data_IF_506624246188
#
_entry.id   IF_506624246188
#
_cell.length_a   1.000
_cell.length_b   1.000
_cell.length_c   1.000
_cell.angle_alpha   90.00
_cell.angle_beta   90.00
_cell.angle_gamma   90.00
#
_symmetry.space_group_name_H-M   'P 1'
#
loop_
_entity.id
_entity.type
_entity.pdbx_description
1 polymer ?
#
# COMPACT_ATOMS: atom_id res chain seq x y z
N UNK A 1 -48.15 20.92 -70.65
CA UNK A 1 -47.02 21.39 -70.54
C UNK A 1 -46.74 21.96 -69.33
N UNK A 2 -45.80 22.25 -68.05
CA UNK A 2 -45.02 21.52 -67.67
C UNK A 2 -45.21 20.96 -66.05
N UNK A 3 -44.97 20.05 -65.90
CA UNK A 3 -44.28 19.84 -64.77
C UNK A 3 -43.24 20.39 -63.92
N UNK A 4 -43.47 21.09 -62.42
CA UNK A 4 -41.88 21.49 -62.10
C UNK A 4 -41.94 20.52 -60.96
N UNK A 5 -41.24 19.50 -61.20
CA UNK A 5 -40.39 18.23 -60.61
C UNK A 5 -39.63 19.32 -58.95
N UNK A 6 -40.75 19.19 -57.81
CA UNK A 6 -39.96 19.26 -57.10
C UNK A 6 -39.72 17.58 -56.09
N UNK A 7 -38.10 17.56 -55.85
CA UNK A 7 -37.46 16.90 -55.30
C UNK A 7 -37.38 16.62 -53.97
N UNK A 8 -38.54 15.85 -53.40
CA UNK A 8 -38.90 15.48 -52.17
C UNK A 8 -37.73 14.72 -51.62
N UNK A 9 -36.90 15.36 -51.17
CA UNK A 9 -36.09 14.45 -50.40
C UNK A 9 -36.70 13.57 -49.19
N UNK A 10 -36.87 12.40 -48.74
CA UNK A 10 -37.15 11.79 -47.19
C UNK A 10 -36.68 12.45 -46.58
N UNK A 11 -37.21 13.09 -45.52
CA UNK A 11 -36.41 13.47 -44.01
C UNK A 11 -36.19 12.35 -43.21
N UNK A 12 -34.37 11.94 -43.34
CA UNK A 12 -34.28 11.23 -42.59
C UNK A 12 -33.27 11.69 -41.50
N UNK A 13 -34.98 11.94 -40.54
CA UNK A 13 -35.02 12.68 -38.96
C UNK A 13 -34.47 11.31 -38.05
N UNK A 14 -33.24 10.82 -37.84
CA UNK A 14 -33.40 9.95 -36.76
C UNK A 14 -32.17 8.65 -36.46
N UNK A 15 -31.08 8.55 -37.91
CA UNK A 15 -29.71 7.92 -38.40
C UNK A 15 -28.54 8.64 -38.41
N UNK A 16 -28.02 8.39 -36.84
CA UNK A 16 -26.35 8.90 -36.83
C UNK A 16 -25.40 8.62 -37.76
N UNK A 17 -25.49 8.93 -38.96
CA UNK A 17 -24.63 8.71 -39.84
C UNK A 17 -23.06 8.78 -39.47
N UNK A 18 -22.99 8.94 -38.25
CA UNK A 18 -21.25 9.54 -37.66
C UNK A 18 -20.54 7.78 -37.65
N UNK A 19 -19.31 7.64 -37.91
CA UNK A 19 -18.46 6.43 -37.60
C UNK A 19 -18.62 6.36 -35.96
N UNK A 20 -19.15 5.61 -35.17
CA UNK A 20 -19.04 5.37 -33.60
C UNK A 20 -20.48 5.89 -33.07
N UNK A 21 -21.62 5.87 -33.98
CA UNK A 21 -22.64 6.36 -32.96
C UNK A 21 -23.63 4.91 -32.93
N UNK A 22 -23.93 4.20 -31.58
CA UNK A 22 -25.09 3.47 -31.62
C UNK A 22 -26.65 4.35 -31.27
N UNK A 23 -27.45 3.74 -32.38
CA UNK A 23 -28.54 4.43 -31.37
C UNK A 23 -29.31 3.21 -30.54
N UNK A 24 -28.87 2.93 -29.31
CA UNK A 24 -29.70 2.51 -28.10
C UNK A 24 -30.91 2.64 -28.29
N UNK A 25 -31.75 2.75 -28.81
CA UNK A 25 -33.16 2.51 -28.51
C UNK A 25 -33.80 1.30 -28.12
N UNK A 26 -34.68 1.27 -27.01
CA UNK A 26 -35.21 -0.28 -26.86
C UNK A 26 -36.49 -0.05 -27.18
N UNK A 27 -36.84 -1.15 -28.25
CA UNK A 27 -38.33 -1.82 -28.35
C UNK A 27 -38.91 -1.57 -27.14
N UNK A 28 -40.18 -0.90 -27.24
CA UNK A 28 -41.18 -0.85 -25.98
C UNK A 28 -41.80 -2.15 -25.98
N UNK A 29 -42.15 -3.04 -27.27
CA UNK A 29 -43.23 -3.74 -27.10
C UNK A 29 -43.10 -5.43 -26.71
N UNK A 30 -41.87 -5.75 -26.14
CA UNK A 30 -41.60 -6.78 -25.19
C UNK A 30 -40.60 -6.94 -24.30
N UNK A 31 -40.65 -5.75 -23.04
CA UNK A 31 -39.67 -6.02 -21.96
C UNK A 31 -39.73 -7.48 -21.22
N UNK A 32 -40.79 -8.26 -21.09
CA UNK A 32 -40.19 -9.39 -20.49
C UNK A 32 -40.01 -10.67 -21.21
N UNK A 33 -39.79 -10.52 -22.63
CA UNK A 33 -39.11 -11.65 -23.21
C UNK A 33 -37.80 -11.86 -23.20
N UNK A 34 -37.18 -10.32 -22.64
CA UNK A 34 -35.39 -10.17 -23.03
C UNK A 34 -35.04 -11.13 -21.84
N UNK A 35 -33.59 -12.03 -22.25
CA UNK A 35 -32.92 -12.77 -21.74
C UNK A 35 -32.08 -11.96 -20.46
N UNK A 36 -31.90 -10.75 -20.48
CA UNK A 36 -31.49 -9.57 -19.29
C UNK A 36 -32.56 -9.15 -18.28
N UNK A 37 -34.13 -9.71 -18.54
CA UNK A 37 -34.80 -9.44 -17.48
C UNK A 37 -35.41 -10.46 -16.77
N UNK A 38 -34.50 -11.26 -17.17
CA UNK A 38 -34.86 -12.80 -16.30
C UNK A 38 -34.21 -12.63 -15.54
N UNK A 39 -34.12 -12.32 -13.97
CA UNK A 39 -33.44 -12.07 -12.96
C UNK A 39 -33.65 -13.43 -11.82
N UNK A 40 -32.83 -14.26 -11.85
CA UNK A 40 -32.85 -15.65 -10.71
C UNK A 40 -31.71 -14.64 -9.78
N UNK A 41 -33.03 -14.07 -8.35
CA UNK A 41 -32.21 -13.66 -7.30
C UNK A 41 -31.45 -14.92 -6.35
N UNK A 42 -30.20 -15.20 -6.70
CA UNK A 42 -29.53 -15.18 -5.79
C UNK A 42 -29.67 -14.95 -4.10
N UNK A 43 -30.01 -15.68 -3.25
CA UNK A 43 -29.96 -15.60 -1.30
C UNK A 43 -28.81 -15.29 -0.83
N UNK A 44 -27.61 -15.32 -1.66
CA UNK A 44 -26.32 -14.90 -0.91
C UNK A 44 -25.92 -13.98 -2.45
N UNK A 45 -25.70 -12.69 -1.72
CA UNK A 45 -25.68 -11.76 -2.17
C UNK A 45 -24.13 -11.43 -3.15
N UNK A 46 -24.54 -10.46 -3.99
CA UNK A 46 -23.87 -9.07 -4.24
C UNK A 46 -24.48 -9.02 -5.37
N UNK A 47 -24.54 -7.50 -5.54
CA UNK A 47 -25.72 -7.01 -7.18
C UNK A 47 -24.63 -6.50 -7.99
N UNK A 48 -25.74 -6.62 -9.43
CA UNK A 48 -24.51 -6.46 -10.47
C UNK A 48 -24.58 -5.34 -11.02
N UNK A 49 -23.27 -4.21 -10.33
CA UNK A 49 -23.11 -3.35 -10.89
C UNK A 49 -21.82 -3.21 -11.43
N UNK A 50 -21.12 -4.69 -11.34
CA UNK A 50 -19.52 -4.47 -11.82
C UNK A 50 -19.84 -5.06 -12.99
N UNK A 51 -19.13 -4.01 -14.22
CA UNK A 51 -19.15 -4.36 -15.61
C UNK A 51 -18.75 -5.44 -15.57
N UNK A 52 -19.50 -6.44 -15.92
CA UNK A 52 -18.65 -8.03 -16.41
C UNK A 52 -18.14 -8.55 -17.90
N UNK A 53 -18.33 -7.00 -18.42
CA UNK A 53 -18.12 -7.38 -19.41
C UNK A 53 -16.46 -7.24 -19.98
N UNK A 54 -15.65 -8.60 -20.41
CA UNK A 54 -14.49 -8.73 -20.65
C UNK A 54 -13.82 -7.72 -21.19
N UNK A 55 -12.95 -6.84 -20.45
CA UNK A 55 -12.41 -5.87 -20.88
C UNK A 55 -11.25 -5.46 -21.67
N UNK A 56 -10.85 -6.90 -22.21
CA UNK A 56 -9.63 -7.74 -22.51
C UNK A 56 -10.13 -9.09 -23.61
N UNK A 57 -10.57 -8.87 -24.76
CA UNK A 57 -10.60 -9.79 -25.68
C UNK A 57 -9.64 -10.50 -26.00
N UNK A 58 -8.63 -11.83 -25.13
CA UNK A 58 -7.67 -12.56 -25.23
C UNK A 58 -8.31 -13.29 -26.05
N UNK A 59 -8.37 -13.54 -27.36
CA UNK A 59 -8.70 -14.20 -28.12
C UNK A 59 -7.09 -15.08 -28.40
N UNK A 60 -6.05 -14.44 -28.18
CA UNK A 60 -4.71 -15.52 -27.30
C UNK A 60 -5.08 -16.12 -26.50
N UNK A 61 -6.09 -17.13 -26.42
CA UNK A 61 -5.53 -18.33 -25.29
C UNK A 61 -4.01 -18.74 -25.68
N UNK A 62 -2.75 -18.16 -24.87
CA UNK A 62 -1.83 -18.78 -24.57
C UNK A 62 -1.55 -19.99 -24.57
N UNK A 63 -0.86 -21.28 -25.70
CA UNK A 63 -1.45 -22.62 -25.31
C UNK A 63 -0.31 -22.47 -24.18
N UNK A 64 0.50 -22.24 -24.03
CA UNK A 64 1.74 -22.12 -22.55
C UNK A 64 1.08 -22.52 -21.01
N UNK A 65 0.73 -23.82 -20.65
CA UNK A 65 0.18 -23.90 -19.35
C UNK A 65 1.21 -23.16 -18.31
N UNK A 66 0.19 -23.10 -17.08
CA UNK A 66 0.64 -22.46 -16.43
C UNK A 66 1.94 -22.66 -15.61
N UNK A 67 2.40 -22.13 -14.64
CA UNK A 67 3.66 -22.86 -13.72
C UNK A 67 2.91 -24.00 -13.22
N UNK A 68 3.49 -25.01 -13.38
CA UNK A 68 2.72 -26.38 -12.67
C UNK A 68 1.75 -27.09 -13.75
N UNK A 69 1.43 -26.44 -14.25
CA UNK A 69 0.13 -27.36 -15.59
C UNK A 69 1.09 -28.20 -16.58
N UNK A 70 2.44 -28.07 -16.15
CA UNK A 70 2.97 -29.80 -17.53
C UNK A 70 2.63 -30.98 -16.62
N UNK A 71 1.95 -32.01 -17.76
CA UNK A 71 1.72 -33.17 -17.57
C UNK A 71 2.97 -33.69 -17.74
N UNK A 72 3.89 -33.47 -16.23
CA UNK A 72 5.32 -34.60 -16.24
C UNK A 72 4.82 -36.38 -16.86
N UNK A 73 4.65 -36.51 -17.62
CA UNK A 73 4.57 -38.17 -18.51
C UNK A 73 5.39 -38.56 -17.32
N UNK A 74 4.39 -39.57 -16.45
CA UNK A 74 4.82 -40.35 -15.65
C UNK A 74 6.04 -40.95 -15.63
N UNK A 75 7.62 -40.57 -15.70
CA UNK A 75 8.48 -41.42 -15.54
C UNK A 75 8.98 -42.35 -14.49
N UNK A 76 9.05 -43.08 -14.37
CA UNK A 76 9.38 -43.83 -12.93
C UNK A 76 10.12 -43.54 -12.22
N UNK A 77 9.73 -43.27 -10.86
CA UNK A 77 10.81 -42.37 -9.89
C UNK A 77 12.15 -43.66 -9.94
N UNK A 78 13.39 -43.45 -11.08
CA UNK A 78 14.55 -43.82 -10.25
C UNK A 78 14.75 -43.17 -9.38
N UNK A 79 15.30 -43.48 -8.15
CA UNK A 79 15.87 -42.83 -6.91
C UNK A 79 16.91 -41.91 -7.90
N UNK A 80 17.11 -40.57 -7.79
CA UNK A 80 18.52 -40.15 -8.23
C UNK A 80 19.85 -40.37 -7.47
N UNK A 81 20.93 -41.17 -7.79
CA UNK A 81 22.02 -41.59 -7.00
C UNK A 81 22.34 -40.35 -6.67
N UNK A 82 22.55 -39.90 -5.45
CA UNK A 82 23.07 -38.61 -4.75
C UNK A 82 24.57 -38.57 -5.57
N UNK A 83 24.38 -37.06 -6.13
CA UNK A 83 25.42 -36.44 -7.06
C UNK A 83 26.66 -35.90 -6.18
N UNK A 84 27.43 -36.40 -5.93
CA UNK A 84 29.05 -35.08 -4.99
C UNK A 84 28.29 -34.26 -5.34
N UNK A 85 28.11 -33.31 -4.35
CA UNK A 85 27.63 -31.99 -4.23
C UNK A 85 28.64 -31.18 -5.13
N UNK A 86 28.59 -30.44 -6.42
CA UNK A 86 29.21 -29.85 -6.96
C UNK A 86 29.83 -28.62 -6.00
N UNK A 87 31.17 -28.02 -6.45
CA UNK A 87 32.17 -27.08 -5.83
C UNK A 87 31.64 -26.77 -3.98
N UNK A 88 31.73 -28.01 -3.69
CA UNK A 88 32.04 -28.10 -2.22
C UNK A 88 30.79 -27.29 -1.42
N UNK A 89 30.04 -27.27 -2.03
CA UNK A 89 28.76 -26.97 -1.25
C UNK A 89 27.91 -27.07 0.18
N UNK A 90 28.78 -28.46 0.72
CA UNK A 90 28.23 -28.45 1.84
C UNK A 90 29.82 -28.39 3.15
N UNK A 91 31.10 -27.66 2.89
CA UNK A 91 31.51 -27.10 3.59
C UNK A 91 31.09 -25.39 4.31
N UNK A 92 30.36 -25.33 5.45
CA UNK A 92 30.32 -24.03 6.11
C UNK A 92 31.59 -23.22 6.34
N UNK A 93 31.56 -22.73 5.27
CA UNK A 93 32.73 -21.34 4.91
C UNK A 93 32.55 -20.64 6.09
N UNK A 94 31.39 -20.22 7.06
CA UNK A 94 31.34 -19.77 8.17
C UNK A 94 31.95 -20.12 8.93
N UNK A 95 32.97 -20.49 9.54
CA UNK A 95 33.62 -21.34 9.86
C UNK A 95 35.25 -21.03 9.54
N UNK A 96 35.40 -20.58 8.62
CA UNK A 96 37.04 -20.81 8.23
C UNK A 96 37.69 -18.91 8.55
N UNK A 97 38.22 -18.92 9.27
CA UNK A 97 39.03 -18.00 10.33
C UNK A 97 38.90 -16.43 9.22
N UNK A 98 38.46 -15.36 9.72
CA UNK A 98 38.15 -14.12 9.24
C UNK A 98 39.57 -13.16 9.67
N UNK A 99 40.16 -13.31 8.84
CA UNK A 99 41.07 -12.18 9.00
C UNK A 99 40.70 -10.54 9.43
N UNK A 100 41.21 -9.94 10.95
CA UNK A 100 40.21 -9.05 11.28
C UNK A 100 39.79 -7.72 10.41
N UNK A 101 41.09 -7.85 8.91
CA UNK A 101 41.16 -6.66 7.71
C UNK A 101 40.18 -6.94 6.63
N UNK A 102 39.75 -8.35 6.69
CA UNK A 102 38.47 -8.47 5.81
C UNK A 102 37.23 -9.05 6.33
N UNK A 103 35.84 -8.46 6.64
CA UNK A 103 34.68 -8.89 7.23
C UNK A 103 34.76 -9.86 6.36
N UNK A 104 34.61 -11.43 6.44
CA UNK A 104 34.16 -12.55 5.75
C UNK A 104 32.53 -12.32 5.46
N UNK A 105 32.25 -13.44 4.53
CA UNK A 105 31.00 -13.39 3.65
C UNK A 105 30.20 -14.07 4.65
N UNK A 106 28.74 -12.71 5.17
CA UNK A 106 28.28 -12.73 6.08
C UNK A 106 28.15 -12.17 7.38
N UNK A 107 29.17 -10.97 7.43
CA UNK A 107 30.02 -10.69 8.34
C UNK A 107 28.64 -9.06 8.35
N UNK A 108 28.34 -8.84 7.32
CA UNK A 108 27.33 -7.71 7.13
C UNK A 108 25.82 -8.22 7.82
N UNK A 109 25.20 -7.75 8.79
CA UNK A 109 24.26 -8.13 9.39
C UNK A 109 23.28 -7.24 8.79
N UNK A 110 22.28 -7.81 7.59
CA UNK A 110 21.36 -6.98 7.19
C UNK A 110 20.13 -6.77 8.27
N UNK A 111 19.89 -5.49 8.43
CA UNK A 111 18.82 -5.28 9.24
C UNK A 111 17.68 -5.28 8.56
N UNK A 112 16.94 -6.53 9.25
CA UNK A 112 15.57 -6.90 8.88
C UNK A 112 14.36 -5.30 8.23
N UNK A 113 14.15 -5.11 7.07
CA UNK A 113 13.56 -3.61 6.36
C UNK A 113 12.33 -3.71 6.78
N UNK A 114 11.84 -2.62 8.10
CA UNK A 114 10.47 -2.54 8.43
C UNK A 114 9.39 -2.37 6.99
N UNK A 115 8.27 -3.09 7.06
CA UNK A 115 7.49 -3.08 6.07
C UNK A 115 6.95 -1.59 6.24
N UNK A 116 6.79 -0.83 5.93
CA UNK A 116 6.12 0.42 5.28
C UNK A 116 4.88 0.47 4.41
N UNK A 117 4.53 -1.06 3.77
CA UNK A 117 3.19 -1.00 2.60
C UNK A 117 2.31 -1.88 3.56
N UNK A 118 1.07 -1.09 3.82
CA UNK A 118 0.50 -1.34 4.62
C UNK A 118 -0.50 -2.76 3.25
N UNK A 119 -0.06 -3.69 2.90
CA UNK A 119 -1.11 -4.93 1.74
C UNK A 119 -2.14 -5.21 2.09
N UNK A 120 -3.29 -5.04 1.32
CA UNK A 120 -4.38 -5.39 0.93
C UNK A 120 -5.19 -6.59 0.24
N UNK A 121 -5.45 -7.42 0.31
CA UNK A 121 -5.26 -8.73 -0.61
C UNK A 121 -6.14 -8.05 -1.50
N UNK A 122 -5.99 -8.38 -2.72
CA UNK A 122 -6.36 -7.42 -4.04
C UNK A 122 -7.08 -5.68 -4.13
N UNK A 123 -6.90 -4.97 -3.46
CA UNK A 123 -6.60 -3.74 -3.15
C UNK A 123 -5.27 -2.92 -3.28
N UNK A 124 -5.88 -1.73 -3.09
CA UNK A 124 -4.18 -0.61 -3.32
C UNK A 124 -3.29 -1.05 -2.31
N UNK A 125 -1.81 -0.53 -2.58
CA UNK A 125 -1.10 -0.39 -1.46
C UNK A 125 -0.91 0.48 -0.93
N UNK A 126 -1.32 0.64 0.25
CA UNK A 126 -1.04 2.24 1.50
C UNK A 126 0.20 2.47 1.74
N UNK A 127 1.08 3.34 1.54
CA UNK A 127 2.17 3.43 2.06
C UNK A 127 2.17 4.27 3.79
N UNK A 128 2.53 3.91 4.57
CA UNK A 128 2.17 4.06 5.76
C UNK A 128 3.53 5.53 6.23
N UNK A 129 3.43 6.29 6.66
CA UNK A 129 4.20 7.52 7.05
C UNK A 129 5.18 7.53 8.05
N UNK A 130 6.34 7.58 7.79
CA UNK A 130 7.18 6.87 9.14
C UNK A 130 7.05 8.05 10.69
N UNK A 131 6.37 8.92 10.26
CA UNK A 131 5.67 9.98 10.98
C UNK A 131 4.75 10.10 11.05
N UNK A 132 3.39 9.75 11.88
CA UNK A 132 1.72 10.31 12.24
C UNK A 132 1.76 12.14 11.82
N UNK A 133 1.17 12.64 10.68
CA UNK A 133 0.91 14.15 10.62
C UNK A 133 -0.23 14.08 12.10
N UNK A 134 -0.30 14.80 13.19
CA UNK A 134 -1.83 15.91 13.39
C UNK A 134 -1.89 16.94 12.94
N UNK A 135 -3.52 17.00 12.84
CA UNK A 135 -3.88 18.04 12.00
C UNK A 135 -4.51 18.80 13.51
N UNK A 136 -3.79 20.10 13.87
CA UNK A 136 -4.31 20.89 14.81
C UNK A 136 -4.19 22.52 14.53
N UNK A 137 -5.16 23.36 14.93
CA UNK A 137 -5.00 24.61 15.09
C UNK A 137 -3.42 25.43 15.27
N UNK A 138 -2.68 24.84 16.60
CA UNK A 138 -2.18 24.89 17.25
C UNK A 138 -1.51 24.10 17.85
N UNK A 139 -0.13 24.16 17.65
CA UNK A 139 0.58 22.84 18.53
C UNK A 139 0.68 23.32 20.04
N UNK A 140 -0.45 22.76 20.93
CA UNK A 140 0.41 22.58 22.37
C UNK A 140 0.92 21.69 22.89
N UNK A 141 1.17 20.92 22.14
CA UNK A 141 1.74 19.49 22.71
C UNK A 141 3.02 20.02 23.33
N UNK A 142 3.35 19.44 25.08
CA UNK A 142 4.50 19.62 25.46
C UNK A 142 5.01 18.67 25.98
N UNK A 143 6.30 18.40 25.76
CA UNK A 143 7.11 17.24 26.66
C UNK A 143 6.88 16.95 28.17
N UNK A 144 6.58 15.65 28.69
CA UNK A 144 6.10 15.44 30.36
C UNK A 144 7.65 15.36 31.02
N UNK A 145 8.63 15.85 30.06
CA UNK A 145 9.89 15.20 30.94
C UNK A 145 10.80 16.50 31.15
N UNK A 146 10.34 17.16 29.75
CA UNK A 146 11.16 18.78 30.42
C UNK A 146 10.15 19.86 29.77
N UNK A 147 9.32 19.65 29.94
CA UNK A 147 8.14 20.39 29.88
C UNK A 147 8.07 21.68 28.39
N UNK A 148 9.31 21.31 27.80
CA UNK A 148 9.36 22.07 26.30
C UNK A 148 8.95 21.80 25.63
N UNK A 149 8.25 22.67 24.30
CA UNK A 149 7.71 22.02 23.48
C UNK A 149 8.45 21.97 21.75
N UNK A 150 7.58 20.37 21.94
CA UNK A 150 8.86 19.70 20.69
C UNK A 150 8.88 20.68 19.09
N UNK A 151 10.38 21.00 18.76
CA UNK A 151 10.01 21.54 17.69
C UNK A 151 9.88 21.05 16.19
N UNK A 152 10.18 19.30 16.24
CA UNK A 152 10.09 18.65 15.05
C UNK A 152 9.71 17.54 15.68
N UNK A 153 9.46 16.33 15.04
CA UNK A 153 9.02 14.50 15.80
C UNK A 153 9.38 14.37 16.63
N UNK A 154 8.12 14.11 17.54
CA UNK A 154 8.38 13.84 18.75
C UNK A 154 7.26 12.84 19.16
N UNK A 155 7.17 11.96 20.20
CA UNK A 155 6.76 10.82 20.70
C UNK A 155 5.04 11.16 21.00
N UNK A 156 4.31 10.66 21.02
CA UNK A 156 2.94 10.72 21.43
C UNK A 156 2.56 9.43 21.72
N UNK A 157 2.31 9.40 22.84
CA UNK A 157 1.07 8.03 23.17
C UNK A 157 -0.51 8.52 23.03
N UNK A 158 -0.88 7.82 21.81
CA UNK A 158 -2.07 8.33 21.45
C UNK A 158 -3.55 8.06 22.29
N UNK A 159 -2.85 7.07 23.63
CA UNK A 159 -4.10 6.21 24.59
C UNK A 159 -4.16 6.82 25.51
N UNK A 160 -2.98 7.58 26.38
CA UNK A 160 -2.63 8.80 27.33
C UNK A 160 -2.44 10.26 27.31
N UNK A 161 -2.20 10.40 25.70
CA UNK A 161 -1.76 11.85 25.61
C UNK A 161 -0.50 12.38 25.43
N UNK A 162 0.12 11.40 26.74
CA UNK A 162 1.66 11.85 27.02
C UNK A 162 2.67 12.04 25.86
N UNK A 163 3.21 13.18 25.67
CA UNK A 163 3.88 13.68 24.88
C UNK A 163 5.77 13.44 25.28
N UNK A 164 6.89 13.36 24.32
CA UNK A 164 8.16 13.14 24.90
C UNK A 164 9.01 13.26 23.33
N UNK A 165 9.62 14.35 23.88
CA UNK A 165 10.66 15.09 22.68
C UNK A 165 11.25 13.84 22.59
N UNK A 166 12.43 14.16 21.35
CA UNK A 166 13.47 13.26 21.09
C UNK A 166 14.40 12.94 21.94
N UNK A 167 14.75 14.00 22.51
CA UNK A 167 15.85 13.57 23.76
C UNK A 167 15.68 12.99 24.49
N UNK A 168 14.15 13.00 25.51
CA UNK A 168 13.60 12.78 26.34
C UNK A 168 12.98 11.37 26.18
N UNK A 169 13.00 11.03 24.65
CA UNK A 169 13.03 9.24 24.15
C UNK A 169 13.68 8.38 24.51
N UNK A 170 15.15 9.01 24.00
CA UNK A 170 16.04 8.38 24.05
C UNK A 170 16.78 8.13 25.65
N UNK A 171 16.76 9.01 26.34
CA UNK A 171 16.72 9.17 28.36
C UNK A 171 15.72 8.05 28.39
N UNK A 172 14.82 7.53 28.06
CA UNK A 172 13.86 6.62 28.46
C UNK A 172 13.82 5.34 28.18
N UNK A 173 14.35 5.08 27.13
CA UNK A 173 15.11 4.35 26.44
C UNK A 173 16.18 3.55 26.55
N UNK A 174 17.14 4.15 27.48
CA UNK A 174 18.03 4.09 28.08
C UNK A 174 18.07 4.05 29.34
N UNK A 175 17.30 4.40 30.15
CA UNK A 175 17.26 3.90 31.32
C UNK A 175 16.26 2.54 31.67
N UNK A 176 15.01 2.62 30.59
CA UNK A 176 14.66 1.02 30.24
C UNK A 176 15.37 0.04 30.43
N UNK A 177 16.87 0.06 29.96
CA UNK A 177 17.39 -0.67 29.09
C UNK A 177 18.72 -1.10 30.45
N UNK A 178 19.21 0.12 31.02
CA UNK A 178 20.18 0.16 32.14
C UNK A 178 19.56 0.10 33.74
N UNK A 179 18.61 0.62 34.33
CA UNK A 179 18.30 1.00 35.23
C UNK A 179 17.24 -0.22 35.64
N UNK A 180 16.67 -1.14 34.82
CA UNK A 180 15.77 -1.73 35.68
C UNK A 180 16.35 -2.94 36.24
N UNK A 181 15.90 -3.79 37.55
CA UNK A 181 16.78 -4.55 38.29
C UNK A 181 15.79 -6.05 38.01
N UNK A 182 15.24 -5.91 37.66
CA UNK A 182 14.38 -7.29 37.32
C UNK A 182 13.98 -7.44 35.56
N UNK A 183 14.40 -8.40 34.59
CA UNK A 183 13.98 -8.59 33.47
C UNK A 183 12.29 -7.98 33.31
N UNK A 184 11.59 -8.49 34.34
CA UNK A 184 9.97 -8.20 34.46
C UNK A 184 10.09 -6.87 33.80
N UNK A 185 10.57 -6.01 35.12
CA UNK A 185 10.08 -4.51 35.02
C UNK A 185 10.86 -3.84 33.71
N UNK A 186 12.05 -4.02 33.29
CA UNK A 186 12.61 -3.91 31.71
C UNK A 186 11.57 -4.47 30.94
N UNK A 187 10.83 -5.50 30.59
CA UNK A 187 10.24 -5.33 29.96
C UNK A 187 8.89 -5.06 29.48
N UNK A 188 8.36 -4.76 31.12
CA UNK A 188 6.92 -3.37 31.41
C UNK A 188 7.28 -2.58 30.57
N UNK A 189 8.30 -1.64 30.77
CA UNK A 189 8.63 -0.62 30.68
C UNK A 189 9.25 -0.41 28.56
N UNK A 190 9.55 -1.42 28.40
CA UNK A 190 9.78 -1.14 27.52
C UNK A 190 8.32 -1.69 26.26
N UNK A 191 7.44 -2.24 26.54
CA UNK A 191 6.08 -2.40 26.36
C UNK A 191 6.02 -0.82 26.46
N UNK A 192 5.57 -0.55 27.39
CA UNK A 192 5.05 0.80 27.29
C UNK A 192 5.48 2.01 26.77
N UNK A 193 6.53 2.05 26.38
CA UNK A 193 7.70 3.22 25.38
C UNK A 193 7.18 2.73 23.93
N UNK A 194 6.86 1.31 23.64
CA UNK A 194 6.29 0.50 22.79
C UNK A 194 4.97 1.19 21.86
N UNK A 195 4.21 1.51 22.70
CA UNK A 195 2.78 2.12 22.56
C UNK A 195 3.47 4.08 22.02
N UNK A 196 4.28 4.83 22.05
CA UNK A 196 4.70 5.95 21.60
C UNK A 196 4.53 5.82 20.46
N UNK A 197 3.82 7.03 19.37
CA UNK A 197 4.30 6.65 17.95
C UNK A 197 4.95 7.82 17.72
N UNK A 198 5.35 8.65 16.42
CA UNK A 198 6.16 9.27 16.55
C UNK A 198 5.38 10.06 15.73
N UNK A 199 5.20 11.11 15.96
CA UNK A 199 4.40 12.06 15.59
C UNK A 199 4.68 13.57 15.39
N UNK A 200 4.40 14.31 14.16
CA UNK A 200 4.38 15.72 13.79
C UNK A 200 3.41 16.15 13.79
N UNK A 201 3.57 17.98 13.52
CA UNK A 201 2.31 18.77 13.39
C UNK A 201 1.84 18.84 12.16
N UNK A 202 0.93 19.27 11.80
CA UNK A 202 0.61 19.58 10.52
C UNK A 202 1.28 21.31 9.71
N UNK A 203 1.92 21.71 10.72
CA UNK A 203 1.99 23.36 10.20
C UNK A 203 3.38 23.14 9.06
N UNK A 204 4.41 22.18 8.61
CA UNK A 204 5.11 22.20 7.82
C UNK A 204 4.61 22.21 6.49
N UNK A 205 3.25 21.57 5.90
CA UNK A 205 2.17 21.32 4.90
C UNK A 205 1.18 22.66 4.68
N UNK A 206 0.69 22.36 5.92
CA UNK A 206 -0.52 23.53 5.75
C UNK A 206 -0.78 24.51 7.34
N UNK A 207 -1.23 25.45 7.33
CA UNK A 207 -1.64 26.71 7.98
C UNK A 207 -2.80 26.64 7.95
N UNK A 208 -3.16 26.83 9.64
CA UNK A 208 -4.94 27.31 9.72
C UNK A 208 -5.26 28.62 10.01
N UNK A 209 -4.31 29.31 9.86
CA UNK A 209 -4.60 31.03 10.75
C UNK A 209 -5.86 31.09 11.62
N UNK A 210 -5.77 30.24 13.00
CA UNK A 210 -6.65 30.16 13.91
C UNK A 210 -7.93 29.79 13.32
N UNK A 211 -8.15 28.96 12.43
CA UNK A 211 -9.21 28.97 12.16
C UNK A 211 -9.52 27.29 11.99
N UNK A 212 -10.29 26.15 11.39
CA UNK A 212 -10.29 24.83 11.48
C UNK A 212 -10.19 24.69 10.33
N UNK A 213 -10.15 25.93 9.33
CA UNK A 213 -9.71 25.50 7.66
C UNK A 213 -8.40 25.20 7.78
N UNK A 214 -8.05 24.72 6.61
CA UNK A 214 -6.02 24.01 6.12
C UNK A 214 -5.68 24.96 4.74
N UNK A 215 -4.74 26.12 4.99
CA UNK A 215 -4.53 26.40 3.74
C UNK A 215 -3.21 25.41 3.20
N UNK A 216 -3.16 24.84 2.17
CA UNK A 216 -2.22 24.39 1.76
C UNK A 216 -1.54 24.69 1.49
N UNK A 217 -0.02 25.15 1.38
CA UNK A 217 1.37 26.18 1.04
C UNK A 217 2.16 24.69 0.32
N UNK A 218 2.02 23.42 0.51
CA UNK A 218 2.92 22.51 -0.26
C UNK A 218 2.33 22.18 -0.99
N UNK A 219 2.44 21.69 -2.55
CA UNK A 219 1.38 21.04 -3.16
C UNK A 219 1.44 19.16 -2.70
N UNK A 220 0.55 18.63 -3.06
CA UNK A 220 0.45 17.25 -3.05
C UNK A 220 1.45 16.22 -3.72
N UNK A 221 2.32 16.77 -4.80
CA UNK A 221 3.31 16.26 -5.08
C UNK A 221 4.68 16.01 -4.37
N UNK A 222 5.13 17.19 -4.52
CA UNK A 222 5.68 17.45 -3.19
C UNK A 222 5.65 16.95 -1.87
N UNK A 223 4.59 16.90 -1.27
CA UNK A 223 4.00 16.02 0.12
C UNK A 223 4.13 14.55 -0.50
N UNK A 224 3.75 13.85 -1.00
CA UNK A 224 4.28 12.59 -1.52
C UNK A 224 5.46 12.34 -1.64
N UNK A 225 6.39 13.07 -2.85
CA UNK A 225 8.19 12.97 -2.56
C UNK A 225 8.84 13.28 -0.99
N UNK A 226 8.14 14.22 -0.63
CA UNK A 226 8.96 14.29 1.26
C UNK A 226 8.35 12.79 2.08
N UNK A 227 6.94 12.02 1.90
CA UNK A 227 7.24 10.93 2.53
C UNK A 227 7.29 9.92 2.22
N UNK A 228 7.55 9.63 0.78
CA UNK A 228 8.36 8.54 -0.01
C UNK A 228 10.10 8.69 0.71
N UNK A 229 10.85 10.07 0.31
CA UNK A 229 12.04 9.98 1.05
C UNK A 229 12.42 10.08 2.87
N UNK A 230 11.17 10.05 3.53
CA UNK A 230 11.45 10.06 4.63
C UNK A 230 11.26 8.70 5.08
N UNK A 231 10.20 8.41 4.05
CA UNK A 231 10.11 6.40 4.34
C UNK A 231 11.14 5.74 4.28
N UNK A 232 12.04 5.74 3.12
CA UNK A 232 12.98 5.45 2.64
C UNK A 232 14.18 5.68 3.68
N UNK A 233 14.59 6.62 4.38
CA UNK A 233 15.57 6.81 5.24
C UNK A 233 14.89 6.43 6.19
N UNK A 234 13.85 6.46 6.84
CA UNK A 234 13.58 5.17 8.23
C UNK A 234 13.88 3.85 8.30
N UNK A 235 13.89 3.23 7.20
CA UNK A 235 14.16 1.95 6.95
C UNK A 235 16.12 1.88 7.62
N UNK A 236 16.76 2.77 7.79
CA UNK A 236 18.05 2.76 8.19
C UNK A 236 18.47 3.17 9.49
N UNK A 237 17.33 3.69 9.92
CA UNK A 237 16.86 4.24 11.15
C UNK A 237 17.33 3.06 12.35
#
# INVERSE_FOLDING_TARGET
>A
MSAMMHRHQPELLGENLAPGCHNIGYDSGTPEAHPALRKRISRKGYGPLAATSVRFNFEEVSNSPGVGDYELAARKQSKPKQSAKPFGSGTDERTKDHSLAYPGVGTYIFKTRKDIRHHSFGGTIKIMPAARTICKTENFDRCQRCDERPEVDYWKNLRTERCLCRRCMVKELEEARCHSKSKSEQTQRTETLKEYKRVRHCAYYHRHDKTSAAIQFISNKQLKRKFRLENYLSMFE
#
